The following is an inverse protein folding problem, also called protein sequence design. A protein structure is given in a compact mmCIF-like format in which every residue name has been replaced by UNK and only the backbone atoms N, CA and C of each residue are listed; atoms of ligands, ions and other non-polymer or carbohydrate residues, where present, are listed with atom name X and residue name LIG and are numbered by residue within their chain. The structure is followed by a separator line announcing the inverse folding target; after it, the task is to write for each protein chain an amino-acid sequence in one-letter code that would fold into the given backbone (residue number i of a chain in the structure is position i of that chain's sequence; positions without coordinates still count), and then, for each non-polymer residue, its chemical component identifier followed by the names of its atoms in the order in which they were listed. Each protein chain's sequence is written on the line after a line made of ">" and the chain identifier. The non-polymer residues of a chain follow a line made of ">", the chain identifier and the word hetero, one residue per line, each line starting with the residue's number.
data_IF_578329650471
#
_entry.id   IF_578329650471
#
_cell.length_a   1.000
_cell.length_b   1.000
_cell.length_c   1.000
_cell.angle_alpha   90.00
_cell.angle_beta   90.00
_cell.angle_gamma   90.00
#
_symmetry.space_group_name_H-M   'P 1'
#
loop_
_entity.id
_entity.type
_entity.pdbx_description
1 polymer ?
#
# COMPACT_ATOMS: atom_id res chain seq x y z
N UNK A 1 -8.05 1.20 -6.95
CA UNK A 1 -9.01 2.57 -5.69
C UNK A 1 -8.22 3.49 -5.18
N UNK A 2 -8.46 4.48 -4.90
CA UNK A 2 -8.47 5.28 -4.34
C UNK A 2 -8.57 5.23 -2.72
N UNK A 3 -7.95 5.75 -1.87
CA UNK A 3 -8.69 5.30 -0.19
C UNK A 3 -9.59 6.29 0.94
N UNK A 4 -9.45 7.38 -0.13
CA UNK A 4 -10.56 8.75 0.52
C UNK A 4 -11.52 8.92 -0.66
N UNK A 5 -12.81 9.84 -0.53
CA UNK A 5 -13.03 10.26 -1.55
C UNK A 5 -12.99 12.38 -1.18
N UNK A 6 -13.18 12.34 -2.90
CA UNK A 6 -14.03 14.08 -2.46
C UNK A 6 -14.53 14.72 -0.99
N UNK A 7 -15.57 13.74 -1.12
CA UNK A 7 -16.47 14.38 0.50
C UNK A 7 -15.79 13.97 1.74
N UNK A 8 -15.11 13.19 1.91
CA UNK A 8 -14.39 13.36 2.96
C UNK A 8 -13.16 14.13 2.97
N UNK A 9 -12.73 14.67 2.11
CA UNK A 9 -11.86 15.34 1.96
C UNK A 9 -12.39 17.27 2.16
N UNK A 10 -13.85 17.28 1.60
CA UNK A 10 -14.72 18.16 2.00
C UNK A 10 -14.72 18.26 3.53
N UNK A 11 -15.43 17.70 4.04
CA UNK A 11 -15.27 17.55 5.41
C UNK A 11 -14.31 17.84 6.27
N UNK A 12 -13.04 16.96 6.10
CA UNK A 12 -12.01 17.54 6.77
C UNK A 12 -11.19 19.25 6.11
N UNK A 13 -11.74 19.31 5.26
CA UNK A 13 -11.47 21.06 4.81
C UNK A 13 -11.99 21.96 5.29
N UNK A 14 -13.64 21.65 6.20
CA UNK A 14 -14.98 22.24 6.06
C UNK A 14 -15.05 23.06 4.99
N UNK A 15 -15.19 23.35 3.77
CA UNK A 15 -15.46 23.80 2.70
C UNK A 15 -16.46 23.07 1.83
N UNK A 16 -17.72 23.85 1.65
CA UNK A 16 -18.58 23.25 1.04
C UNK A 16 -18.70 23.26 -0.59
N UNK A 17 -18.10 23.79 -1.51
CA UNK A 17 -17.67 24.69 -2.43
C UNK A 17 -17.48 23.12 -3.53
N UNK A 18 -18.33 23.33 -4.39
CA UNK A 18 -17.74 22.22 -5.68
C UNK A 18 -17.32 22.52 -7.08
N UNK A 19 -16.52 23.71 -6.63
CA UNK A 19 -15.71 24.15 -7.99
C UNK A 19 -14.12 23.76 -8.13
N UNK A 20 -14.01 22.71 -6.92
CA UNK A 20 -12.47 22.04 -6.50
C UNK A 20 -12.40 20.48 -6.51
N UNK A 21 -13.26 20.11 -7.28
CA UNK A 21 -13.93 18.78 -7.59
C UNK A 21 -12.92 18.11 -7.61
N UNK A 22 -12.47 18.45 -9.02
CA UNK A 22 -11.47 17.67 -10.23
C UNK A 22 -9.94 17.82 -9.43
N UNK A 23 -9.98 18.92 -8.65
CA UNK A 23 -8.60 18.87 -7.97
C UNK A 23 -8.53 18.03 -6.95
N UNK A 24 -9.29 18.40 -5.79
CA UNK A 24 -9.70 17.38 -5.07
C UNK A 24 -9.33 15.46 -5.01
N UNK A 25 -10.19 15.17 -6.59
CA UNK A 25 -10.26 14.17 -6.77
C UNK A 25 -9.03 13.55 -6.90
N UNK A 26 -7.80 14.33 -7.86
CA UNK A 26 -6.27 14.25 -8.43
C UNK A 26 -5.48 14.58 -7.16
N UNK A 27 -6.10 15.05 -5.73
CA UNK A 27 -5.73 14.81 -4.69
C UNK A 27 -5.56 13.76 -3.95
N UNK A 28 -7.06 13.81 -3.84
CA UNK A 28 -6.94 12.08 -3.68
C UNK A 28 -6.43 10.60 -4.41
N UNK A 29 -6.20 10.87 -5.02
CA UNK A 29 -5.34 10.18 -6.08
C UNK A 29 -3.79 10.00 -5.61
N UNK A 30 -3.67 11.48 -5.68
CA UNK A 30 -1.85 11.78 -5.36
C UNK A 30 -1.49 10.81 -3.78
N UNK A 31 -2.53 11.32 -2.87
CA UNK A 31 -2.40 10.68 -1.24
C UNK A 31 -2.55 9.59 -1.12
N UNK A 32 -2.99 8.55 -2.01
CA UNK A 32 -3.64 7.19 -1.93
C UNK A 32 -1.88 6.45 -2.77
N UNK A 33 -1.73 7.34 -3.51
CA UNK A 33 -0.43 6.41 -4.22
C UNK A 33 0.62 6.81 -3.42
N UNK A 34 0.99 8.07 -2.80
CA UNK A 34 1.76 8.46 -1.98
C UNK A 34 1.75 7.91 -0.75
N UNK A 35 1.02 6.98 0.07
CA UNK A 35 0.62 6.55 1.14
C UNK A 35 1.10 4.52 1.08
N UNK A 36 0.67 4.63 -0.62
CA UNK A 36 1.22 2.84 -0.83
C UNK A 36 2.69 3.05 -1.14
N UNK A 37 3.52 3.65 -1.47
CA UNK A 37 4.60 3.66 -1.74
C UNK A 37 5.01 4.51 0.07
N UNK A 38 4.43 5.27 1.18
CA UNK A 38 5.18 5.20 2.25
C UNK A 38 4.97 3.54 2.89
N UNK A 39 4.26 3.16 2.80
CA UNK A 39 4.14 1.77 3.60
C UNK A 39 4.87 0.34 3.14
N UNK A 40 4.51 0.60 1.46
CA UNK A 40 6.09 -0.76 0.45
C UNK A 40 7.32 0.17 1.05
N UNK A 41 7.89 1.19 0.61
CA UNK A 41 8.98 1.83 0.67
C UNK A 41 9.16 1.82 -0.98
N UNK A 42 8.46 1.14 -1.55
CA UNK A 42 8.51 0.88 -2.95
C UNK A 42 8.59 2.77 -3.57
N UNK A 43 9.68 2.87 -5.14
CA UNK A 43 9.71 4.04 -5.58
C UNK A 43 8.76 3.68 -6.67
N UNK A 44 8.37 2.90 -7.25
CA UNK A 44 7.62 2.37 -8.63
C UNK A 44 6.62 1.03 -8.07
N UNK A 45 5.50 0.96 -8.80
CA UNK A 45 4.47 0.03 -8.82
C UNK A 45 3.67 -0.71 -7.53
N UNK A 46 4.04 0.21 -6.76
CA UNK A 46 3.03 -0.35 -5.23
C UNK A 46 1.91 0.36 -5.21
N UNK A 47 1.34 1.04 -6.34
CA UNK A 47 0.15 1.50 -6.61
C UNK A 47 -0.48 0.77 -6.52
N UNK A 48 -2.15 0.35 -5.56
CA UNK A 48 -3.04 0.14 -5.28
C UNK A 48 -2.38 -1.08 -3.86
N UNK A 49 -1.85 -0.96 -3.22
CA UNK A 49 -1.02 -1.89 -1.84
C UNK A 49 -2.34 -2.69 -1.50
N UNK A 50 -3.33 -1.94 -1.00
CA UNK A 50 -4.48 -1.91 -0.31
C UNK A 50 -6.10 -2.33 -1.10
N UNK A 51 -5.62 -1.99 -1.91
CA UNK A 51 -6.79 -2.56 -2.89
C UNK A 51 -7.32 -4.23 -2.88
N UNK A 52 -7.99 -5.11 -2.99
CA UNK A 52 -8.55 -6.60 -2.60
C UNK A 52 -8.60 -6.71 -4.38
N UNK A 53 -7.58 -7.38 -4.57
CA UNK A 53 -7.50 -8.03 -5.91
C UNK A 53 -7.29 -9.18 -6.15
N UNK A 54 -7.81 -10.04 -6.93
CA UNK A 54 -6.81 -11.36 -7.44
C UNK A 54 -5.60 -10.91 -8.11
N UNK A 55 -4.32 -11.54 -8.33
CA UNK A 55 -2.92 -11.30 -8.14
C UNK A 55 -2.64 -12.62 -9.20
N UNK A 56 -2.91 -12.29 -10.43
CA UNK A 56 -2.25 -13.67 -11.44
C UNK A 56 -0.66 -14.24 -11.67
N UNK A 57 -0.51 -15.12 -11.32
CA UNK A 57 1.43 -15.76 -12.23
C UNK A 57 1.93 -14.49 -11.41
N UNK A 58 2.04 -13.80 -10.32
CA UNK A 58 2.80 -12.96 -9.21
C UNK A 58 4.14 -13.61 -9.70
N UNK A 59 5.65 -13.19 -10.12
CA UNK A 59 6.95 -13.21 -10.10
C UNK A 59 7.65 -12.56 -8.97
N UNK A 60 8.23 -13.53 -7.92
CA UNK A 60 8.68 -13.15 -6.79
C UNK A 60 10.06 -13.80 -6.56
N UNK A 61 10.20 -13.52 -5.28
CA UNK A 61 12.03 -14.15 -4.89
C UNK A 61 11.17 -14.83 -3.87
N UNK A 62 11.41 -16.13 -3.53
CA UNK A 62 11.68 -16.97 -2.06
C UNK A 62 12.71 -17.27 -1.22
N UNK A 63 12.65 -16.73 -0.14
CA UNK A 63 14.14 -17.84 0.92
C UNK A 63 13.37 -19.05 1.32
N UNK A 64 14.51 -19.51 1.65
CA UNK A 64 14.40 -21.00 2.24
C UNK A 64 14.59 -21.57 3.44
N UNK A 65 14.09 -21.52 4.55
CA UNK A 65 14.23 -21.35 5.65
C UNK A 65 14.97 -22.71 6.16
N UNK A 66 15.30 -22.62 6.91
CA UNK A 66 16.24 -23.92 7.90
C UNK A 66 15.44 -25.52 7.64
N UNK A 67 14.09 -25.39 7.70
CA UNK A 67 12.94 -26.51 7.78
C UNK A 67 12.73 -26.62 6.06
N UNK A 68 13.44 -26.14 5.37
CA UNK A 68 12.93 -26.03 4.00
C UNK A 68 11.77 -25.62 3.00
N UNK A 69 11.11 -25.17 4.47
CA UNK A 69 10.07 -23.86 3.79
C UNK A 69 10.77 -23.07 3.22
N UNK A 70 9.74 -22.82 1.77
CA UNK A 70 9.80 -21.37 1.12
C UNK A 70 9.30 -20.44 1.64
N UNK A 71 9.48 -19.16 2.09
CA UNK A 71 8.77 -18.09 2.33
C UNK A 71 8.68 -16.77 1.49
N UNK A 72 7.58 -16.61 1.35
CA UNK A 72 7.62 -15.53 0.24
C UNK A 72 6.89 -14.16 0.62
N UNK A 73 7.16 -13.12 0.17
CA UNK A 73 6.32 -11.66 0.21
C UNK A 73 5.49 -11.22 -0.92
N UNK A 74 3.86 -11.78 -0.98
CA UNK A 74 3.55 -10.83 -2.19
C UNK A 74 3.26 -9.99 -2.01
N UNK A 75 3.65 -8.66 -3.43
CA UNK A 75 2.75 -7.28 -3.52
C UNK A 75 1.17 -6.72 -2.76
N UNK A 76 0.29 -7.97 -2.54
CA UNK A 76 -0.59 -6.89 -1.58
C UNK A 76 0.04 -7.03 0.24
N UNK A 77 -1.39 -6.03 0.87
CA UNK A 77 -0.93 -5.38 1.98
C UNK A 77 -1.53 -6.73 3.06
N UNK A 78 -1.89 -7.61 2.32
CA UNK A 78 -2.98 -9.29 3.62
C UNK A 78 -2.96 -10.04 2.50
N UNK A 79 -2.64 -10.90 2.17
CA UNK A 79 -2.91 -12.49 1.17
C UNK A 79 -4.57 -13.62 1.94
N UNK A 80 -5.53 -13.08 1.36
CA UNK A 80 -7.11 -13.43 2.16
C UNK A 80 -6.71 -15.50 1.27
N UNK A 81 -6.52 -15.67 0.32
CA UNK A 81 -6.27 -16.84 -0.29
C UNK A 81 -5.37 -16.73 -1.67
N UNK A 82 -4.82 -18.43 -1.71
CA UNK A 82 -3.85 -18.82 -2.46
C UNK A 82 -3.72 -19.43 -3.26
N UNK A 83 -4.01 -19.54 -4.55
CA UNK A 83 -5.20 -20.28 -5.41
C UNK A 83 -3.96 -21.40 -6.06
N UNK A 84 -2.95 -20.28 -6.98
CA UNK A 84 -1.69 -21.27 -7.05
C UNK A 84 -0.34 -21.32 -6.26
N UNK A 85 0.62 -21.86 -6.56
CA UNK A 85 1.78 -21.88 -6.02
C UNK A 85 3.16 -22.78 -6.69
N UNK A 86 4.00 -22.04 -7.11
CA UNK A 86 4.82 -22.96 -7.84
C UNK A 86 6.15 -22.43 -7.79
N UNK A 87 7.55 -23.03 -7.69
CA UNK A 87 8.99 -22.58 -7.58
C UNK A 87 9.80 -23.47 -7.89
N UNK A 88 11.40 -22.74 -8.45
CA UNK A 88 12.09 -22.99 -9.26
C UNK A 88 13.21 -22.78 -8.77
N UNK A 89 14.48 -23.50 -9.25
CA UNK A 89 15.79 -22.65 -8.48
C UNK A 89 16.57 -22.11 -9.62
N UNK A 90 16.52 -22.44 -10.60
CA UNK A 90 16.94 -21.66 -11.77
C UNK A 90 15.96 -21.59 -13.12
N UNK A 91 16.01 -20.41 -13.70
CA UNK A 91 15.45 -20.13 -15.37
C UNK A 91 14.96 -21.20 -16.34
N UNK A 92 15.82 -21.90 -16.32
CA UNK A 92 16.55 -23.26 -17.49
C UNK A 92 15.43 -24.38 -16.74
N UNK A 93 14.71 -24.75 -15.16
CA UNK A 93 14.04 -25.51 -15.16
C UNK A 93 12.52 -25.21 -15.25
N UNK A 94 11.79 -25.92 -15.21
CA UNK A 94 10.44 -26.39 -15.58
C UNK A 94 9.94 -25.76 -13.86
N UNK A 95 8.85 -25.04 -14.02
CA UNK A 95 8.11 -24.93 -12.22
C UNK A 95 7.74 -25.99 -11.68
N UNK A 96 7.74 -26.26 -10.69
CA UNK A 96 6.93 -27.06 -9.46
C UNK A 96 5.89 -26.42 -9.06
N UNK A 97 4.85 -27.49 -9.10
CA UNK A 97 4.22 -27.02 -8.34
C UNK A 97 3.98 -27.27 -6.82
N UNK A 98 3.62 -25.74 -5.99
CA UNK A 98 3.83 -26.76 -4.33
C UNK A 98 2.43 -27.39 -4.40
N UNK A 99 1.69 -28.29 -2.81
CA UNK A 99 1.08 -28.56 -2.85
C UNK A 99 0.26 -27.58 -2.14
N UNK A 100 -1.06 -27.22 -2.17
CA UNK A 100 -1.77 -25.60 -1.73
C UNK A 100 -2.12 -26.44 -0.16
N UNK A 101 -2.86 -27.73 0.09
CA UNK A 101 -3.02 -28.05 1.78
C UNK A 101 -1.65 -27.50 2.63
N UNK A 102 -0.01 -27.49 2.27
CA UNK A 102 0.60 -27.13 3.03
C UNK A 102 1.08 -25.59 2.74
N UNK A 103 0.19 -24.58 2.33
CA UNK A 103 0.96 -22.93 1.46
C UNK A 103 -0.02 -22.86 3.17
N UNK A 104 0.69 -21.75 3.99
CA UNK A 104 0.39 -21.10 5.09
C UNK A 104 0.43 -19.49 4.66
N UNK A 105 -0.35 -18.99 5.37
CA UNK A 105 -0.51 -17.41 4.75
C UNK A 105 -0.34 -16.47 6.42
N UNK A 106 0.08 -15.58 6.51
CA UNK A 106 -0.07 -14.59 7.16
C UNK A 106 0.11 -13.28 7.24
N UNK A 107 -1.09 -12.53 7.03
CA UNK A 107 -0.95 -10.60 6.74
C UNK A 107 -0.14 -11.21 4.97
N UNK A 108 0.85 -10.86 5.07
CA UNK A 108 1.47 -10.14 3.48
C UNK A 108 2.71 -11.50 3.50
N UNK A 109 2.56 -12.38 4.34
CA UNK A 109 3.87 -13.36 4.41
C UNK A 109 3.44 -14.67 3.85
N UNK A 110 3.83 -15.40 2.46
CA UNK A 110 3.24 -16.77 2.45
C UNK A 110 4.33 -17.73 2.62
N UNK A 111 4.29 -19.14 3.29
CA UNK A 111 4.85 -19.86 3.62
C UNK A 111 4.14 -21.28 2.83
N UNK A 112 5.55 -21.57 1.90
CA UNK A 112 4.90 -23.40 1.33
C UNK A 112 5.76 -23.89 2.23
N UNK A 113 5.49 -25.10 2.95
CA UNK A 113 5.87 -26.26 3.62
C UNK A 113 6.70 -27.80 2.72
N UNK A 114 7.60 -26.80 1.45
CA UNK A 114 8.26 -27.61 0.91
C UNK A 114 9.54 -28.52 1.72
N UNK A 115 10.15 -29.42 1.33
CA UNK A 115 10.82 -30.28 1.50
C UNK A 115 12.66 -30.26 0.91
N UNK A 116 12.74 -29.12 0.84
CA UNK A 116 13.82 -28.69 -0.02
C UNK A 116 15.49 -28.42 0.76
N UNK A 117 15.77 -29.19 0.35
CA UNK A 117 17.29 -29.48 0.74
C UNK A 117 18.38 -28.53 0.53
N UNK A 118 18.15 -27.61 -0.39
CA UNK A 118 19.02 -26.38 -0.55
C UNK A 118 18.55 -25.15 -0.15
N UNK A 119 19.40 -24.72 0.49
CA UNK A 119 18.96 -23.41 1.06
C UNK A 119 19.17 -22.20 0.04
N UNK A 120 19.04 -22.20 -1.28
CA UNK A 120 19.29 -21.50 -2.52
C UNK A 120 17.61 -20.54 -2.61
N UNK A 121 17.64 -19.02 -3.14
CA UNK A 121 16.95 -18.62 -3.26
C UNK A 121 16.24 -18.71 -4.32
N UNK A 122 14.37 -19.25 -4.25
CA UNK A 122 13.41 -19.77 -4.91
C UNK A 122 12.97 -18.21 -6.04
N UNK A 123 12.93 -18.84 -7.15
CA UNK A 123 12.02 -18.23 -8.09
C UNK A 123 10.17 -18.53 -7.60
N UNK A 124 9.58 -17.83 -7.06
CA UNK A 124 7.95 -18.48 -6.90
C UNK A 124 6.83 -17.54 -8.23
N UNK A 125 6.34 -18.23 -8.25
CA UNK A 125 4.69 -17.65 -9.24
C UNK A 125 3.80 -18.26 -8.44
N UNK A 126 3.15 -17.34 -7.81
CA UNK A 126 1.96 -17.03 -6.80
C UNK A 126 0.55 -16.77 -7.30
N UNK A 127 -0.20 -17.27 -7.59
CA UNK A 127 -1.85 -16.65 -8.08
C UNK A 127 -2.27 -16.60 -6.12
N UNK A 128 -3.29 -15.22 -5.94
CA UNK A 128 -3.40 -15.31 -5.07
C UNK A 128 -4.73 -14.66 -4.88
N UNK A 129 -5.55 -14.10 -3.41
CA UNK A 129 -6.43 -12.93 -3.41
C UNK A 129 -5.92 -11.63 -2.63
N UNK A 130 -5.17 -10.73 -2.38
CA UNK A 130 -4.81 -10.02 -1.78
C UNK A 130 -5.55 -8.77 -1.36
N UNK A 131 -4.78 -8.01 -0.70
CA UNK A 131 -5.43 -6.76 -0.06
C UNK A 131 -6.62 -6.23 0.66
N UNK A 132 -6.91 -5.36 1.37
CA UNK A 132 -7.83 -4.77 2.48
C UNK A 132 -9.10 -4.96 1.93
N UNK A 133 -9.81 -4.23 1.00
CA UNK A 133 -11.21 -4.54 0.63
C UNK A 133 -11.33 -3.30 -1.23
N UNK A 134 -12.19 -3.62 -1.70
CA UNK A 134 -12.39 -3.07 -2.79
C UNK A 134 -13.40 -2.11 -2.72
N UNK A 135 -13.63 -1.61 -2.02
CA UNK A 135 -14.37 0.00 -1.55
C UNK A 135 -13.59 0.65 -0.61
N UNK A 136 -13.89 1.70 -0.51
CA UNK A 136 -13.47 2.79 0.40
C UNK A 136 -14.31 2.42 1.99
N UNK A 137 -15.43 2.59 1.89
CA UNK A 137 -16.23 1.81 2.90
C UNK A 137 -15.82 0.63 3.97
N UNK A 138 -15.42 -0.06 3.23
CA UNK A 138 -15.12 -1.48 3.73
C UNK A 138 -13.36 -1.62 4.17
N UNK A 139 -12.74 -0.31 3.96
CA UNK A 139 -11.17 -0.08 4.41
C UNK A 139 -11.33 0.34 6.31
N UNK A 140 -10.14 0.33 6.95
CA UNK A 140 -10.04 0.31 7.95
C UNK A 140 -10.07 1.88 8.25
N UNK A 141 -10.92 2.46 9.04
CA UNK A 141 -11.20 3.74 9.20
C UNK A 141 -10.15 4.71 9.51
N UNK A 142 -8.87 4.19 10.36
CA UNK A 142 -7.80 4.78 10.35
C UNK A 142 -6.73 5.11 9.32
N UNK A 143 -6.83 4.28 8.57
CA UNK A 143 -6.38 4.20 6.87
C UNK A 143 -7.01 5.53 6.04
N UNK A 144 -8.39 5.01 6.02
CA UNK A 144 -9.05 6.52 5.16
C UNK A 144 -8.94 8.14 5.60
N UNK A 145 -8.45 7.99 6.83
CA UNK A 145 -8.54 9.39 7.81
C UNK A 145 -6.80 9.07 7.39
N UNK A 146 -6.28 8.72 7.40
CA UNK A 146 -4.26 8.92 7.25
C UNK A 146 -4.35 9.66 5.37
N UNK A 147 -5.44 9.28 4.66
CA UNK A 147 -4.85 8.82 3.35
C UNK A 147 -6.14 10.79 3.13
N UNK A 148 -7.14 10.92 4.11
CA UNK A 148 -8.15 11.86 4.14
C UNK A 148 -6.97 13.19 4.25
N UNK A 149 -6.65 12.86 5.45
CA UNK A 149 -5.41 14.04 6.27
C UNK A 149 -4.47 14.56 5.40
N UNK A 150 -3.25 13.36 4.75
CA UNK A 150 -2.83 13.66 3.49
C UNK A 150 -3.26 14.52 2.54
N UNK A 151 -4.03 13.70 1.52
CA UNK A 151 -4.99 15.07 0.56
C UNK A 151 -5.22 16.12 0.63
N UNK A 152 -5.87 16.72 1.90
CA UNK A 152 -5.86 17.42 2.75
C UNK A 152 -4.99 18.62 2.85
N UNK A 153 -3.54 18.09 3.36
CA UNK A 153 -2.48 18.98 3.03
C UNK A 153 -2.24 19.51 1.94
N UNK A 154 -2.46 17.98 1.31
CA UNK A 154 -1.98 18.21 -0.07
C UNK A 154 -2.61 19.78 -1.12
N UNK A 155 -3.88 19.69 -0.32
CA UNK A 155 -4.86 20.83 -1.04
C UNK A 155 -4.15 21.91 -0.21
N UNK A 156 -4.27 22.07 0.95
CA UNK A 156 -3.59 23.41 1.98
C UNK A 156 -2.36 24.05 1.36
N UNK A 157 -1.19 23.21 0.82
CA UNK A 157 -0.01 23.51 0.35
C UNK A 157 0.04 23.76 -1.02
N UNK A 158 -1.22 23.49 -1.54
CA UNK A 158 -1.25 23.78 -3.11
C UNK A 158 -1.87 25.31 -3.15
N UNK A 159 -2.97 25.84 -2.14
CA UNK A 159 -3.78 27.09 -1.92
C UNK A 159 -2.42 27.76 -1.36
N UNK A 160 -1.78 27.58 -0.31
CA UNK A 160 -0.44 28.53 -0.03
C UNK A 160 0.34 28.93 -1.02
N UNK A 161 1.03 27.94 -1.73
CA UNK A 161 1.78 27.97 -2.32
C UNK A 161 1.37 28.70 -3.76
N UNK A 162 -0.42 29.37 -3.75
CA UNK A 162 -0.60 30.29 -5.17
C UNK A 162 -0.88 31.43 -4.15
N UNK A 163 -1.00 31.43 -2.54
CA UNK A 163 -1.04 32.51 -1.94
C UNK A 163 0.71 33.65 -1.83
N UNK A 164 1.67 32.74 -2.87
CA UNK A 164 2.63 34.16 -2.50
C UNK A 164 2.80 35.05 -3.60
N UNK A 165 0.94 35.60 -3.90
CA UNK A 165 0.84 37.03 -4.52
C UNK A 165 -0.01 37.47 -3.50
N UNK A 166 0.72 38.81 -3.21
CA UNK A 166 0.38 39.86 -2.88
C UNK A 166 0.91 39.87 -0.77
N UNK A 167 1.78 40.69 -0.72
CA UNK A 167 2.25 40.84 0.72
C UNK A 167 1.00 41.66 1.56
N UNK A 168 0.26 41.69 2.69
CA UNK A 168 -0.18 42.14 3.32
C UNK A 168 0.35 41.44 4.96
N UNK A 169 1.58 42.73 5.38
CA UNK A 169 1.94 42.29 6.25
C UNK A 169 1.33 42.34 7.42
N UNK A 170 -0.05 41.63 7.99
CA UNK A 170 -0.27 41.76 9.40
C UNK A 170 -1.74 40.64 9.93
N UNK A 171 -1.15 39.34 9.07
CA UNK A 171 -1.99 38.08 9.90
C UNK A 171 -0.77 36.68 10.04
N UNK A 172 -0.77 36.59 11.16
CA UNK A 172 -0.04 35.11 11.75
C UNK A 172 0.57 34.38 10.63
N UNK A 173 2.27 34.25 10.69
CA UNK A 173 3.13 33.52 10.17
C UNK A 173 1.46 31.71 10.17
N UNK A 174 1.85 31.11 9.00
CA UNK A 174 1.28 29.97 8.56
C UNK A 174 2.64 29.00 9.11
N UNK A 175 3.06 28.72 9.99
CA UNK A 175 4.45 27.70 10.04
C UNK A 175 4.06 26.68 10.54
N UNK A 176 3.97 26.00 8.50
CA UNK A 176 3.65 24.85 8.09
C UNK A 176 5.25 24.04 9.08
N UNK A 177 4.87 23.10 9.90
CA UNK A 177 5.84 22.34 10.28
C UNK A 177 6.04 21.33 9.17
N UNK A 178 7.31 20.79 8.48
CA UNK A 178 7.46 20.02 7.41
C UNK A 178 7.44 18.72 7.90
N UNK A 179 6.83 18.40 8.76
CA UNK A 179 6.81 17.02 9.67
C UNK A 179 5.28 16.57 9.37
N UNK A 180 4.97 15.91 9.49
CA UNK A 180 3.33 15.01 9.28
C UNK A 180 3.24 14.61 10.84
N UNK A 181 1.84 15.32 10.75
CA UNK A 181 1.29 15.23 12.72
C UNK A 181 1.51 14.07 13.38
N UNK A 182 2.11 13.58 14.11
CA UNK A 182 2.51 12.30 14.66
C UNK A 182 1.30 11.54 15.04
N UNK A 183 0.01 11.65 14.85
CA UNK A 183 -1.20 10.89 15.10
C UNK A 183 -1.29 10.32 13.74
N UNK A 184 -1.14 10.90 12.33
CA UNK A 184 -1.35 10.09 10.81
C UNK A 184 0.27 9.18 11.29
N UNK A 185 1.51 9.49 11.43
CA UNK A 185 2.50 8.52 11.76
C UNK A 185 2.08 7.45 12.49
N UNK A 186 1.58 7.29 13.73
CA UNK A 186 1.50 6.69 14.47
C UNK A 186 0.20 5.60 14.23
N UNK A 187 -0.91 6.55 13.39
CA UNK A 187 -1.68 5.66 12.29
C UNK A 187 -1.43 4.69 11.44
N UNK A 188 -0.26 4.90 10.78
CA UNK A 188 0.37 4.74 9.67
C UNK A 188 0.93 3.16 9.80
N UNK A 189 1.48 3.46 11.33
CA UNK A 189 2.69 2.68 11.56
C UNK A 189 2.51 0.91 11.20
N UNK A 190 0.88 0.47 11.81
CA UNK A 190 0.57 -1.16 11.83
C UNK A 190 0.45 -0.98 10.27
N UNK A 191 -0.01 -0.33 8.91
CA UNK A 191 -0.36 -0.59 7.74
C UNK A 191 1.24 -1.17 7.04
N UNK A 192 2.42 -0.40 7.64
CA UNK A 192 3.37 -0.31 7.17
C UNK A 192 4.47 -1.77 7.13
N UNK A 193 4.78 -2.46 5.67
CA UNK A 193 5.66 -3.39 5.55
C UNK A 193 7.05 -3.52 6.36
N UNK A 194 7.10 -4.46 7.27
CA UNK A 194 8.18 -4.51 7.57
C UNK A 194 9.67 -5.05 6.49
N UNK A 195 9.47 -5.64 5.59
CA UNK A 195 10.45 -6.22 4.55
C UNK A 195 9.89 -5.09 3.04
N UNK A 196 10.94 -4.67 2.67
CA UNK A 196 10.81 -3.81 1.82
C UNK A 196 10.79 -4.47 0.31
N UNK A 197 10.00 -4.33 -0.37
CA UNK A 197 9.85 -4.63 -1.89
C UNK A 197 11.27 -4.81 -2.71
#
# INVERSE_FOLDING_TARGET
>A
MDYTSVDLIKGELRIGKATDDDLLTRLATAASRAFDRYCTGAKTGSDNYFELATVTDELITGVVNQDGSIVCWPRKADVSDVSSFSYRTSPRESWLAAELDYVEFDKGVVTAWESLSSRQAQRVKITYTGGLADDINNLPADLVEVVTVLAARFYREAEAGLADMIGVADVGMLIYSKALPLRVVKMAEPYRRVVRW
#
